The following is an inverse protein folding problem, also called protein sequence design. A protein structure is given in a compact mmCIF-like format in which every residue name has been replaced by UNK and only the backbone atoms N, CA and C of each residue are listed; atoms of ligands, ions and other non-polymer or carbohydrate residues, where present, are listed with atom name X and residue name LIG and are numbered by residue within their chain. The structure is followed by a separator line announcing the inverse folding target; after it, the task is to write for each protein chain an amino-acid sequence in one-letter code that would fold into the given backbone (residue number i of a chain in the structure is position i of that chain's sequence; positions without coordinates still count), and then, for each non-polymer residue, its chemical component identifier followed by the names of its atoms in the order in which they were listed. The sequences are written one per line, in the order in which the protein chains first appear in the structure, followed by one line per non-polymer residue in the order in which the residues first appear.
data_IF_502438577765
#
_entry.id   IF_502438577765
#
_cell.length_a   1.000
_cell.length_b   1.000
_cell.length_c   1.000
_cell.angle_alpha   90.00
_cell.angle_beta   90.00
_cell.angle_gamma   90.00
#
_symmetry.space_group_name_H-M   'P 1'
#
loop_
_entity.id
_entity.type
_entity.pdbx_description
1 polymer ?
#
# COMPACT_ATOMS: atom_id res chain seq x y z
N UNK A 1 -8.73 0.90 16.63
CA UNK A 1 -9.93 0.34 15.83
C UNK A 1 -9.07 1.15 14.71
N UNK A 2 -8.25 0.23 13.46
CA UNK A 2 -7.16 0.69 12.22
C UNK A 2 -8.44 0.68 11.01
N UNK A 3 -8.86 2.00 10.86
CA UNK A 3 -9.58 2.91 10.13
C UNK A 3 -8.96 2.32 8.54
N UNK A 4 -8.05 2.02 9.09
CA UNK A 4 -7.45 1.43 7.10
C UNK A 4 -6.43 0.31 7.10
N UNK A 5 -7.54 -0.86 7.79
CA UNK A 5 -7.05 -2.32 7.97
C UNK A 5 -6.17 -2.64 6.84
N UNK A 6 -6.82 -2.20 5.72
CA UNK A 6 -6.27 -3.13 3.94
C UNK A 6 -5.06 -2.13 3.64
N UNK A 7 -5.24 -1.37 3.73
CA UNK A 7 -3.80 -0.38 3.65
C UNK A 7 -2.25 -0.62 4.53
N UNK A 8 -2.85 -0.60 5.62
CA UNK A 8 -2.02 -1.01 6.27
C UNK A 8 -1.26 -2.62 6.36
N UNK A 9 -2.13 -3.48 6.13
CA UNK A 9 -1.82 -5.09 5.45
C UNK A 9 -1.15 -5.01 4.42
N UNK A 10 -1.18 -3.96 3.26
CA UNK A 10 -0.52 -4.48 2.02
C UNK A 10 0.88 -3.06 2.68
N UNK A 11 0.89 -2.20 3.38
CA UNK A 11 1.94 -1.37 3.52
C UNK A 11 2.73 -2.40 4.60
N UNK A 12 2.28 -3.42 5.41
CA UNK A 12 3.03 -4.61 5.96
C UNK A 12 3.68 -5.27 5.22
N UNK A 13 3.22 -5.99 3.97
CA UNK A 13 3.49 -7.09 3.43
C UNK A 13 4.38 -6.40 2.50
N UNK A 14 4.51 -5.41 2.62
CA UNK A 14 5.43 -4.74 1.12
C UNK A 14 6.54 -3.65 1.51
N UNK A 15 6.62 -3.15 3.08
CA UNK A 15 7.89 -2.56 3.31
C UNK A 15 8.35 -2.90 4.85
N UNK A 16 7.66 -3.78 4.95
CA UNK A 16 8.15 -5.12 6.62
C UNK A 16 9.50 -5.35 5.64
N UNK A 17 10.43 -4.62 6.82
CA UNK A 17 11.78 -5.11 6.36
C UNK A 17 12.47 -6.47 7.05
N UNK A 18 11.54 -7.41 7.49
CA UNK A 18 11.53 -8.94 7.51
C UNK A 18 11.27 -9.61 5.97
N UNK A 19 10.37 -8.99 5.51
CA UNK A 19 9.68 -9.66 4.67
C UNK A 19 10.92 -10.14 3.15
N UNK A 20 11.90 -10.71 3.69
CA UNK A 20 13.17 -10.91 2.52
C UNK A 20 12.58 -12.13 1.52
N UNK A 21 11.47 -11.46 1.31
CA UNK A 21 10.57 -12.56 -0.22
C UNK A 21 11.32 -11.28 -1.69
N UNK A 22 11.56 -12.34 -2.73
CA UNK A 22 12.15 -11.92 -3.69
C UNK A 22 11.00 -11.25 -4.57
N UNK A 23 11.31 -10.26 -5.28
CA UNK A 23 9.96 -9.67 -6.09
C UNK A 23 8.74 -10.49 -6.50
N UNK A 24 8.95 -11.77 -6.85
CA UNK A 24 8.33 -12.54 -7.14
C UNK A 24 7.06 -13.01 -5.75
N UNK A 25 7.70 -13.10 -4.82
CA UNK A 25 7.09 -13.54 -3.90
C UNK A 25 6.15 -12.22 -3.26
N UNK A 26 6.66 -11.17 -3.03
CA UNK A 26 6.08 -9.72 -3.06
C UNK A 26 4.44 -9.98 -3.83
N UNK A 27 4.72 -9.93 -5.35
CA UNK A 27 4.23 -10.03 -6.26
C UNK A 27 2.50 -10.88 -5.90
N UNK A 28 2.99 -12.26 -5.96
CA UNK A 28 2.02 -13.31 -5.62
C UNK A 28 1.43 -13.24 -4.41
N UNK A 29 1.44 -12.60 -3.81
CA UNK A 29 1.10 -12.54 -1.73
C UNK A 29 0.23 -11.32 -2.61
N UNK A 30 0.60 -10.17 -3.15
CA UNK A 30 -0.03 -9.13 -3.18
C UNK A 30 -1.63 -9.66 -4.46
N UNK A 31 -0.92 -10.43 -5.26
CA UNK A 31 -1.87 -11.22 -6.10
C UNK A 31 -2.96 -11.86 -5.55
N UNK A 32 -2.65 -12.82 -4.65
CA UNK A 32 -3.90 -13.85 -3.84
C UNK A 32 -4.57 -12.41 -2.99
N UNK A 33 -3.50 -11.65 -2.59
CA UNK A 33 -4.88 -10.48 -1.39
C UNK A 33 -5.50 -9.91 -2.26
N UNK A 34 -5.57 -9.45 -3.99
CA UNK A 34 -5.97 -8.60 -4.27
C UNK A 34 -6.74 -9.24 -5.54
N UNK A 35 -7.21 -10.87 -5.37
CA UNK A 35 -7.28 -11.67 -7.00
C UNK A 35 -9.18 -11.41 -7.03
N UNK A 36 -9.47 -10.57 -6.13
CA UNK A 36 -10.96 -10.26 -6.70
C UNK A 36 -11.45 -8.51 -7.13
N UNK A 37 -11.29 -8.30 -8.10
CA UNK A 37 -11.95 -6.62 -8.28
C UNK A 37 -12.86 -5.41 -7.42
N UNK A 38 -13.05 -6.70 -6.57
CA UNK A 38 -14.14 -5.94 -5.36
C UNK A 38 -12.95 -5.70 -4.46
N UNK A 39 -12.35 -6.23 -4.23
CA UNK A 39 -10.73 -6.16 -3.29
C UNK A 39 -9.81 -4.99 -3.89
N UNK A 40 -9.66 -5.19 -4.94
CA UNK A 40 -9.01 -3.61 -5.54
C UNK A 40 -9.83 -2.61 -5.65
N UNK A 41 -10.99 -2.72 -5.11
CA UNK A 41 -12.11 -1.17 -5.85
C UNK A 41 -11.77 -1.01 -4.25
N UNK A 42 -12.13 -2.07 -2.98
CA UNK A 42 -12.23 -1.37 -1.27
C UNK A 42 -10.92 -1.32 -1.31
N UNK A 43 -9.63 -1.64 -1.84
CA UNK A 43 -8.35 -0.86 -1.50
C UNK A 43 -8.27 0.64 -1.62
N UNK A 44 -8.89 0.83 -3.24
CA UNK A 44 -8.89 2.03 -3.78
C UNK A 44 -9.75 3.05 -3.33
N UNK A 45 -10.91 2.38 -2.61
CA UNK A 45 -11.72 3.35 -1.87
C UNK A 45 -10.94 3.95 -0.43
N UNK A 46 -10.68 2.94 0.16
CA UNK A 46 -9.65 3.26 1.54
C UNK A 46 -8.41 3.92 1.51
N UNK A 47 -7.79 3.74 -0.15
CA UNK A 47 -6.70 4.29 0.02
C UNK A 47 -7.19 6.19 -0.38
N UNK A 48 -8.27 6.42 -1.50
CA UNK A 48 -8.72 7.42 -1.77
C UNK A 48 -9.54 8.05 -0.23
N UNK A 49 -9.66 7.85 0.93
CA UNK A 49 -9.89 7.87 1.93
C UNK A 49 -8.90 8.54 3.32
N UNK A 50 -7.68 7.61 3.06
CA UNK A 50 -6.65 7.64 4.09
C UNK A 50 -6.12 8.87 2.88
N UNK A 51 -5.59 9.47 1.38
CA UNK A 51 -5.11 10.11 1.23
C UNK A 51 -6.07 11.86 1.19
N UNK A 52 -7.65 11.81 1.41
CA UNK A 52 -8.12 12.60 1.81
C UNK A 52 -8.78 13.15 2.85
N UNK A 53 -8.47 12.34 4.13
CA UNK A 53 -8.62 12.26 5.70
C UNK A 53 -7.54 12.94 6.07
N UNK A 54 -7.54 14.57 5.71
CA UNK A 54 -6.56 15.03 6.65
C UNK A 54 -5.81 15.34 8.09
N UNK A 55 -6.61 14.46 8.83
CA UNK A 55 -6.86 14.30 10.16
C UNK A 55 -5.87 13.03 10.55
N UNK A 56 -5.26 12.46 9.21
CA UNK A 56 -4.06 11.50 8.93
C UNK A 56 -2.90 12.30 9.11
N UNK A 57 -1.97 12.37 9.88
CA UNK A 57 -0.24 12.41 8.83
C UNK A 57 0.00 10.95 8.52
N UNK A 58 0.31 11.51 7.19
CA UNK A 58 0.26 10.38 6.53
C UNK A 58 2.25 9.92 6.68
N UNK A 59 2.86 11.13 7.23
CA UNK A 59 4.90 11.07 7.44
C UNK A 59 4.25 10.30 8.63
N UNK A 60 3.79 10.33 9.98
CA UNK A 60 3.52 9.75 10.88
C UNK A 60 2.82 8.14 10.47
N UNK A 61 2.16 7.82 9.57
CA UNK A 61 2.05 6.76 9.36
C UNK A 61 2.56 5.45 8.61
N UNK A 62 3.93 6.39 7.95
CA UNK A 62 4.78 5.26 7.27
C UNK A 62 6.22 5.69 8.48
N UNK A 63 6.41 6.63 9.19
CA UNK A 63 7.29 6.90 10.11
C UNK A 63 6.63 6.09 11.42
N UNK A 64 6.50 4.72 11.74
CA UNK A 64 5.86 4.13 12.56
C UNK A 64 6.97 3.09 13.40
N UNK A 65 7.00 2.51 14.45
CA UNK A 65 7.74 0.93 15.02
C UNK A 65 7.51 -0.08 13.75
N UNK A 66 6.55 0.15 13.41
CA UNK A 66 6.57 -1.82 12.63
C UNK A 66 6.40 -1.69 11.29
N UNK A 67 7.25 -0.64 10.23
CA UNK A 67 7.87 -0.23 9.57
C UNK A 67 8.69 0.80 9.07
N UNK A 68 10.27 1.16 8.75
CA UNK A 68 10.84 2.07 8.52
C UNK A 68 10.82 2.48 7.33
N UNK A 69 10.01 2.92 6.95
CA UNK A 69 9.71 2.78 5.44
C UNK A 69 10.23 3.70 4.52
N UNK A 70 9.91 4.88 4.83
CA UNK A 70 10.41 6.18 4.15
C UNK A 70 10.26 7.62 5.44
N UNK A 71 11.60 8.10 5.21
CA UNK A 71 11.10 9.51 5.72
C UNK A 71 10.83 10.96 4.72
N UNK A 72 9.45 10.82 5.01
CA UNK A 72 9.46 11.69 3.55
C UNK A 72 9.25 12.67 4.34
N UNK A 73 9.85 13.90 3.34
CA UNK A 73 9.80 15.50 3.56
C UNK A 73 8.98 16.10 3.70
N UNK A 74 7.89 15.74 3.05
CA UNK A 74 6.22 16.34 3.49
C UNK A 74 5.34 15.26 3.06
N UNK A 75 4.20 15.64 3.91
CA UNK A 75 2.84 15.06 3.72
C UNK A 75 2.94 14.48 2.06
N UNK A 76 2.54 15.51 0.87
CA UNK A 76 2.73 15.20 -0.72
C UNK A 76 3.77 14.30 -0.96
N UNK A 77 4.67 13.76 -0.66
CA UNK A 77 5.89 12.89 -0.84
C UNK A 77 5.20 11.80 -0.13
N UNK A 78 5.10 11.79 0.98
CA UNK A 78 4.44 10.64 1.87
C UNK A 78 3.26 10.17 0.92
N UNK A 79 2.24 10.43 1.08
CA UNK A 79 1.29 10.48 -0.39
C UNK A 79 1.40 9.69 -1.62
N UNK A 80 2.37 10.68 -2.19
CA UNK A 80 3.00 9.95 -3.37
C UNK A 80 3.42 8.63 -3.68
N UNK A 81 4.62 8.35 -2.12
CA UNK A 81 5.22 7.37 -2.35
C UNK A 81 3.77 6.00 -1.86
N UNK A 82 3.06 6.04 -1.04
CA UNK A 82 2.02 5.25 -1.03
C UNK A 82 1.30 4.75 -2.10
N UNK A 83 1.41 5.71 -2.96
CA UNK A 83 0.20 5.80 -3.86
C UNK A 83 1.13 4.73 -4.76
N UNK A 84 2.79 5.50 -4.94
CA UNK A 84 3.14 4.70 -5.97
C UNK A 84 3.55 3.52 -5.42
N UNK A 85 3.83 2.90 -4.11
CA UNK A 85 3.62 1.76 -3.49
C UNK A 85 2.86 0.72 -3.68
N UNK A 86 1.64 1.17 -3.85
CA UNK A 86 0.19 0.42 -3.49
C UNK A 86 -0.42 0.32 -5.52
N UNK A 87 -0.37 1.70 -6.05
CA UNK A 87 -0.57 1.53 -7.25
C UNK A 87 0.08 0.72 -8.35
N UNK A 88 1.47 1.23 -8.61
CA UNK A 88 2.89 0.57 -9.22
C UNK A 88 2.54 -0.97 -8.89
N UNK A 89 2.45 -1.64 -7.47
CA UNK A 89 2.65 -3.01 -7.37
C UNK A 89 1.03 -3.77 -7.55
N UNK A 90 -0.13 -2.82 -7.34
CA UNK A 90 -1.37 -3.44 -7.10
C UNK A 90 -2.17 -3.32 -8.54
N UNK A 91 -2.20 -2.39 -8.98
CA UNK A 91 -2.76 -1.63 -10.34
C UNK A 91 -2.29 -1.95 -12.00
N UNK A 92 -0.90 -1.39 -11.50
CA UNK A 92 -0.24 -1.77 -12.87
C UNK A 92 0.74 -2.78 -12.60
N UNK A 93 0.45 -3.85 -12.62
CA UNK A 93 0.90 -5.36 -12.61
C UNK A 93 0.03 -5.51 -13.60
N UNK A 94 1.17 -6.06 -14.63
CA UNK A 94 0.70 -6.76 -16.42
C UNK A 94 0.19 -7.88 -16.44
N UNK A 95 -0.37 -8.65 -15.22
CA UNK A 95 -1.08 -9.90 -15.35
C UNK A 95 -2.49 -9.21 -15.50
N UNK A 96 -2.87 -8.37 -15.60
CA UNK A 96 -4.50 -7.76 -15.88
C UNK A 96 -4.58 -7.56 -17.57
N UNK A 97 -3.50 -7.48 -18.19
CA UNK A 97 -3.62 -7.81 -19.37
C UNK A 97 -3.55 -8.42 -20.51
N UNK A 98 -4.08 -9.96 -19.89
CA UNK A 98 -4.41 -11.08 -20.56
C UNK A 98 -6.29 -10.83 -21.03
N UNK A 99 -6.03 -10.14 -22.52
CA UNK A 99 -7.53 -10.10 -23.33
C UNK A 99 -7.18 -10.66 -24.15
#
# INVERSE_FOLDING_TARGET
MNKYSIIVNVLESVLSVDVGLNEFEEQECLKRMFDSPEKVAALKAELEQLLSDTSIDLIELLDNDSYTAYPADDEQDAKQFIVDCIWKRVINNPVNTSV
#
